data_IF_035021392072
#
_entry.id   IF_035021392072
#
_cell.length_a   1.000
_cell.length_b   1.000
_cell.length_c   1.000
_cell.angle_alpha   90.00
_cell.angle_beta   90.00
_cell.angle_gamma   90.00
#
_symmetry.space_group_name_H-M   'P 1'
#
loop_
_entity.id
_entity.type
_entity.pdbx_description
1 polymer ?
#
# COMPACT_ATOMS: atom_id res chain seq x y z
N UNK A 1 8.76 -28.19 10.03
CA UNK A 1 7.33 -28.82 9.74
C UNK A 1 6.47 -27.62 8.56
N UNK A 2 5.73 -29.03 7.39
CA UNK A 2 5.29 -29.30 6.24
C UNK A 2 3.65 -28.36 6.60
N UNK A 3 3.06 -27.71 6.08
CA UNK A 3 1.62 -27.91 5.81
C UNK A 3 0.51 -27.23 6.38
N UNK A 4 -0.28 -26.26 5.86
CA UNK A 4 -1.80 -26.45 5.82
C UNK A 4 -2.80 -25.35 6.77
N UNK A 5 -3.36 -24.40 5.94
CA UNK A 5 -4.69 -23.88 5.89
C UNK A 5 -5.36 -24.09 6.97
N UNK A 6 -6.13 -22.86 7.22
CA UNK A 6 -7.52 -22.62 7.74
C UNK A 6 -8.32 -21.35 7.30
N UNK A 7 -8.44 -20.88 5.86
CA UNK A 7 -9.78 -19.89 5.64
C UNK A 7 -11.20 -20.57 6.55
N UNK A 8 -11.45 -19.67 7.37
CA UNK A 8 -13.20 -20.20 7.87
C UNK A 8 -13.96 -19.10 6.49
N UNK A 9 -14.71 -19.78 5.73
CA UNK A 9 -15.93 -19.87 5.67
C UNK A 9 -16.79 -18.98 6.58
N UNK A 10 -17.87 -18.52 5.85
CA UNK A 10 -18.74 -17.51 6.65
C UNK A 10 -20.27 -17.89 5.38
N UNK A 11 -20.71 -18.24 5.26
CA UNK A 11 -22.44 -18.52 4.60
C UNK A 11 -23.01 -17.67 5.51
N UNK A 12 -24.09 -17.38 4.63
CA UNK A 12 -25.68 -17.05 4.74
C UNK A 12 -26.04 -16.59 5.59
N UNK A 13 -26.37 -15.35 5.93
CA UNK A 13 -27.73 -14.36 6.03
C UNK A 13 -28.52 -14.11 5.06
N UNK A 14 -29.39 -14.87 4.04
CA UNK A 14 -30.12 -13.82 3.24
C UNK A 14 -31.31 -14.22 3.96
N UNK A 15 -32.01 -12.91 4.05
CA UNK A 15 -33.51 -12.57 3.92
C UNK A 15 -34.13 -11.37 4.03
N UNK A 16 -34.99 -10.62 3.30
CA UNK A 16 -34.97 -9.04 3.32
C UNK A 16 -34.28 -7.88 2.59
N UNK A 17 -34.46 -8.09 1.16
CA UNK A 17 -33.96 -6.83 0.59
C UNK A 17 -35.33 -6.58 0.00
N UNK A 18 -36.03 -5.45 -0.59
CA UNK A 18 -36.75 -5.28 -1.08
C UNK A 18 -36.22 -5.93 -2.92
N UNK A 19 -37.44 -7.19 -3.43
CA UNK A 19 -36.95 -7.44 -5.01
C UNK A 19 -37.24 -5.68 -5.64
N UNK A 20 -36.02 -5.32 -5.99
CA UNK A 20 -36.34 -4.92 -7.26
C UNK A 20 -36.77 -5.52 -7.97
N UNK A 21 -38.17 -4.75 -9.16
CA UNK A 21 -38.69 -5.56 -9.80
C UNK A 21 -37.81 -5.22 -11.14
N UNK A 22 -37.67 -7.19 -11.40
CA UNK A 22 -37.03 -7.46 -12.55
C UNK A 22 -37.54 -6.37 -14.07
N UNK A 23 -36.72 -5.68 -14.91
CA UNK A 23 -37.22 -4.99 -15.53
C UNK A 23 -37.13 -6.18 -17.26
N UNK A 24 -37.94 -6.49 -17.23
CA UNK A 24 -37.44 -7.44 -18.38
C UNK A 24 -37.73 -6.75 -19.47
N UNK A 25 -36.68 -5.88 -19.99
CA UNK A 25 -36.36 -5.32 -21.64
C UNK A 25 -34.97 -5.34 -21.67
N UNK A 26 -34.74 -5.90 -23.16
CA UNK A 26 -33.33 -5.98 -23.59
C UNK A 26 -31.92 -6.87 -22.47
N UNK A 27 -31.87 -7.25 -23.03
CA UNK A 27 -30.35 -8.65 -22.96
C UNK A 27 -29.57 -7.95 -22.39
N UNK A 28 -29.70 -8.00 -20.97
CA UNK A 28 -28.01 -7.57 -20.02
C UNK A 28 -27.06 -8.29 -20.32
N UNK A 29 -25.91 -8.12 -20.83
CA UNK A 29 -24.81 -8.65 -21.52
C UNK A 29 -24.08 -9.10 -20.07
N UNK A 30 -23.50 -10.04 -19.65
CA UNK A 30 -23.21 -11.57 -19.00
C UNK A 30 -21.71 -10.74 -18.33
N UNK A 31 -21.55 -10.43 -16.72
CA UNK A 31 -20.83 -10.65 -16.07
C UNK A 31 -19.41 -11.05 -16.65
N UNK A 32 -18.49 -11.18 -17.26
CA UNK A 32 -17.48 -11.60 -17.51
C UNK A 32 -16.08 -11.51 -16.46
N UNK A 33 -15.80 -13.24 -16.35
CA UNK A 33 -14.23 -13.56 -15.76
C UNK A 33 -13.09 -12.71 -16.50
N UNK A 34 -12.12 -12.29 -15.95
CA UNK A 34 -10.43 -12.20 -16.35
C UNK A 34 -10.49 -13.47 -17.35
N UNK A 35 -10.28 -13.36 -18.57
CA UNK A 35 -9.23 -13.98 -19.29
C UNK A 35 -7.66 -13.91 -19.14
N UNK A 36 -7.01 -14.38 -18.13
CA UNK A 36 -5.76 -13.92 -18.56
C UNK A 36 -4.48 -14.75 -19.37
N UNK A 37 -5.79 -15.98 -20.08
CA UNK A 37 -4.55 -16.66 -21.14
C UNK A 37 -4.64 -16.22 -22.64
N UNK A 38 -5.45 -15.19 -22.79
CA UNK A 38 -5.40 -14.88 -24.50
C UNK A 38 -4.59 -13.78 -24.82
N UNK A 39 -3.91 -13.83 -25.73
CA UNK A 39 -2.88 -12.85 -26.73
C UNK A 39 -3.49 -12.28 -27.07
N UNK A 40 -4.75 -12.31 -27.94
CA UNK A 40 -5.35 -11.03 -28.80
C UNK A 40 -6.14 -10.30 -27.93
N UNK A 41 -5.92 -10.09 -26.89
CA UNK A 41 -6.33 -8.75 -25.71
C UNK A 41 -6.53 -7.52 -26.16
N UNK A 42 -6.83 -6.88 -27.44
CA UNK A 42 -6.70 -6.04 -28.05
C UNK A 42 -7.45 -5.70 -28.61
N UNK A 43 -8.33 -4.69 -28.92
CA UNK A 43 -9.34 -3.94 -29.82
C UNK A 43 -8.35 -2.90 -30.11
N UNK A 44 -7.83 -3.11 -31.77
CA UNK A 44 -7.55 -1.67 -32.27
C UNK A 44 -8.48 -0.35 -32.30
N UNK A 45 -7.41 0.56 -32.17
CA UNK A 45 -8.62 1.73 -32.30
C UNK A 45 -8.88 1.89 -34.82
N UNK A 46 -9.59 1.77 -34.69
CA UNK A 46 -10.10 1.66 -36.49
C UNK A 46 -9.24 3.75 -36.60
N UNK A 47 -9.08 4.36 -36.07
CA UNK A 47 -8.27 5.37 -36.44
C UNK A 47 -7.23 5.49 -36.33
N UNK A 48 -5.68 4.96 -35.91
CA UNK A 48 -4.61 4.97 -35.75
C UNK A 48 -4.03 4.24 -36.81
N UNK A 49 -3.01 5.35 -37.48
CA UNK A 49 -2.33 4.33 -38.58
C UNK A 49 -1.08 4.00 -37.34
N UNK A 50 -0.54 2.76 -37.39
CA UNK A 50 0.88 2.22 -37.27
C UNK A 50 2.01 3.38 -37.09
N UNK A 51 2.05 3.66 -35.59
CA UNK A 51 3.28 3.67 -34.95
C UNK A 51 2.74 3.28 -33.82
N UNK A 52 3.05 2.37 -32.96
CA UNK A 52 3.56 2.00 -31.41
C UNK A 52 2.02 2.62 -30.42
N UNK A 53 1.67 1.73 -29.38
CA UNK A 53 0.49 1.60 -28.90
C UNK A 53 0.38 2.94 -27.75
N UNK A 54 -0.75 4.11 -28.11
CA UNK A 54 -1.30 5.05 -27.27
C UNK A 54 -3.08 4.51 -26.93
N UNK A 55 -3.65 3.64 -28.03
CA UNK A 55 -4.84 3.70 -28.02
C UNK A 55 -5.65 1.89 -27.72
N UNK A 56 -4.82 1.08 -28.05
CA UNK A 56 -5.20 0.20 -27.80
C UNK A 56 -5.64 0.04 -26.27
N UNK A 57 -6.80 -0.45 -25.90
CA UNK A 57 -7.89 -1.15 -24.66
C UNK A 57 -8.01 -2.31 -24.88
N UNK A 58 -8.01 -3.03 -23.51
CA UNK A 58 -8.23 -4.14 -23.21
C UNK A 58 -9.89 -4.26 -23.10
N UNK A 59 -10.47 -5.28 -24.23
CA UNK A 59 -11.67 -6.20 -24.26
C UNK A 59 -12.34 -6.25 -22.87
N UNK A 60 -13.81 -6.71 -22.40
CA UNK A 60 -14.41 -7.10 -21.08
C UNK A 60 -13.65 -8.42 -20.76
N UNK A 61 -13.97 -8.98 -22.25
CA UNK A 61 -13.41 -10.49 -21.88
C UNK A 61 -11.84 -10.59 -21.67
N UNK A 62 -10.90 -9.63 -21.80
CA UNK A 62 -9.58 -10.01 -20.93
C UNK A 62 -9.43 -9.34 -19.75
N UNK A 63 -10.38 -8.80 -19.73
CA UNK A 63 -10.25 -7.29 -17.89
C UNK A 63 -11.34 -7.76 -16.97
N UNK A 64 -12.04 -8.91 -17.46
CA UNK A 64 -13.54 -8.95 -16.87
C UNK A 64 -13.95 -7.84 -16.53
N UNK A 65 -15.77 -7.91 -16.33
CA UNK A 65 -16.63 -7.20 -16.46
C UNK A 65 -16.45 -5.91 -14.84
N UNK A 66 -16.16 -6.24 -14.05
CA UNK A 66 -15.48 -4.94 -13.11
C UNK A 66 -14.03 -4.10 -13.10
N UNK A 67 -13.17 -4.59 -13.91
CA UNK A 67 -12.12 -3.77 -14.16
C UNK A 67 -12.05 -3.25 -15.31
N UNK A 68 -13.16 -3.49 -16.09
CA UNK A 68 -13.69 -3.23 -17.57
C UNK A 68 -14.35 -2.18 -17.25
N UNK A 69 -15.22 -1.75 -16.72
CA UNK A 69 -15.85 -0.77 -15.97
C UNK A 69 -15.37 0.44 -15.16
N UNK A 70 -14.62 0.10 -14.04
CA UNK A 70 -13.84 0.81 -13.39
C UNK A 70 -12.75 1.34 -13.84
N UNK A 71 -12.19 0.68 -15.08
CA UNK A 71 -10.91 1.87 -15.72
C UNK A 71 -11.83 2.35 -16.86
N UNK A 72 -13.26 2.83 -17.29
CA UNK A 72 -13.29 3.46 -18.05
C UNK A 72 -13.28 3.06 -19.13
N UNK A 73 -13.20 1.50 -19.75
CA UNK A 73 -12.98 0.45 -21.02
C UNK A 73 -14.01 1.38 -22.47
N UNK A 74 -15.14 0.49 -21.56
CA UNK A 74 -16.30 0.85 -22.04
C UNK A 74 -16.54 1.80 -23.29
N UNK A 75 -16.26 3.28 -22.99
CA UNK A 75 -15.91 4.39 -23.85
C UNK A 75 -15.53 3.79 -24.70
N UNK A 76 -14.20 3.03 -25.13
CA UNK A 76 -13.32 3.43 -26.28
C UNK A 76 -13.90 1.99 -27.19
N UNK A 77 -14.83 1.08 -26.81
CA UNK A 77 -15.12 -0.28 -27.28
C UNK A 77 -16.92 0.49 -28.14
N UNK A 78 -17.62 1.41 -27.84
CA UNK A 78 -18.69 1.41 -28.20
C UNK A 78 -20.11 1.60 -27.08
N UNK A 79 -20.01 1.44 -26.40
CA UNK A 79 -20.03 1.48 -25.15
C UNK A 79 -20.78 3.16 -24.36
N UNK A 80 -22.10 3.28 -24.60
CA UNK A 80 -21.69 4.68 -23.73
C UNK A 80 -22.70 4.52 -22.20
N UNK A 81 -21.80 5.20 -21.26
CA UNK A 81 -22.20 4.79 -20.03
C UNK A 81 -21.76 6.07 -19.03
N UNK A 82 -22.80 6.87 -18.81
CA UNK A 82 -22.54 8.07 -17.42
C UNK A 82 -21.13 7.78 -16.85
N UNK A 83 -21.15 6.67 -15.86
CA UNK A 83 -20.22 6.36 -15.23
C UNK A 83 -20.21 4.64 -15.21
N UNK A 84 -19.05 4.30 -14.37
CA UNK A 84 -18.25 2.75 -13.90
C UNK A 84 -19.30 2.25 -13.16
N UNK A 85 -20.51 2.69 -12.47
CA UNK A 85 -21.72 2.37 -11.70
C UNK A 85 -22.93 1.79 -12.70
N UNK A 86 -23.25 3.07 -14.12
CA UNK A 86 -23.96 2.68 -14.82
C UNK A 86 -23.14 1.39 -15.79
N UNK A 87 -22.41 1.06 -16.05
CA UNK A 87 -21.79 -0.06 -16.35
C UNK A 87 -21.58 -1.12 -15.96
N UNK A 88 -21.37 -1.15 -15.00
CA UNK A 88 -21.89 -2.21 -13.29
C UNK A 88 -23.42 -2.65 -13.68
N UNK A 89 -24.08 -1.51 -13.62
CA UNK A 89 -25.62 -1.97 -13.14
C UNK A 89 -26.08 -2.57 -14.56
N UNK A 90 -25.43 -2.16 -16.30
CA UNK A 90 -25.70 -2.62 -17.31
C UNK A 90 -25.61 -4.32 -17.28
N UNK A 91 -24.97 -4.50 -16.20
CA UNK A 91 -24.00 -6.01 -16.47
C UNK A 91 -25.22 -6.89 -15.01
N UNK A 92 -26.24 -6.44 -14.48
CA UNK A 92 -26.57 -6.85 -13.55
C UNK A 92 -25.95 -6.64 -11.70
N UNK A 93 -24.89 -5.80 -11.86
CA UNK A 93 -23.75 -6.33 -10.59
C UNK A 93 -24.66 -4.36 -9.76
N UNK A 94 -24.61 -4.86 -8.70
CA UNK A 94 -25.20 -3.59 -7.42
C UNK A 94 -23.60 -3.33 -7.56
N UNK A 95 -22.63 -2.08 -7.80
CA UNK A 95 -21.93 -1.40 -7.51
C UNK A 95 -21.33 -1.70 -5.93
N UNK A 96 -22.02 -1.84 -5.27
CA UNK A 96 -22.13 -1.63 -3.54
C UNK A 96 -21.48 -3.25 -3.36
N UNK A 97 -22.10 -3.99 -3.76
CA UNK A 97 -21.92 -5.20 -3.11
C UNK A 97 -20.53 -5.78 -4.32
N UNK A 98 -20.89 -6.04 -5.75
CA UNK A 98 -20.00 -6.26 -6.87
C UNK A 98 -18.76 -5.56 -6.80
N UNK A 99 -17.68 -4.74 -6.13
CA UNK A 99 -16.65 -4.09 -5.79
C UNK A 99 -16.23 -3.90 -4.33
N UNK A 100 -15.85 -5.51 -3.99
CA UNK A 100 -15.13 -5.54 -2.67
C UNK A 100 -13.59 -4.68 -2.46
N UNK A 101 -14.04 -3.29 -2.28
CA UNK A 101 -12.53 -2.85 -2.67
C UNK A 101 -12.82 -1.11 -2.85
N UNK A 102 -12.54 -0.71 -1.34
CA UNK A 102 -12.48 1.59 -1.62
C UNK A 102 -12.63 1.22 -3.02
N UNK A 103 -13.64 3.06 -3.64
CA UNK A 103 -13.42 2.89 -4.34
C UNK A 103 -12.62 4.15 -5.09
N UNK A 104 -11.93 4.77 -5.73
CA UNK A 104 -11.52 5.65 -5.91
C UNK A 104 -12.10 6.94 -6.77
N UNK A 105 -12.56 7.35 -5.98
CA UNK A 105 -13.52 8.72 -6.78
C UNK A 105 -12.94 9.98 -7.17
N UNK A 106 -11.39 10.03 -6.68
CA UNK A 106 -10.65 11.15 -7.25
C UNK A 106 -9.20 10.38 -7.43
N UNK A 107 -8.65 10.16 -8.33
CA UNK A 107 -7.88 9.42 -8.97
C UNK A 107 -6.72 10.62 -9.06
N UNK A 108 -6.45 11.82 -8.69
CA UNK A 108 -5.32 12.90 -8.44
C UNK A 108 -5.38 13.21 -7.00
N UNK A 109 -5.92 13.21 -5.90
CA UNK A 109 -6.02 13.10 -4.53
C UNK A 109 -5.12 11.25 -4.05
N UNK A 110 -5.71 10.13 -5.11
CA UNK A 110 -5.34 9.33 -4.82
C UNK A 110 -3.69 9.40 -5.25
N UNK A 111 -3.43 9.94 -6.30
CA UNK A 111 -1.97 9.80 -6.43
C UNK A 111 -1.24 10.70 -6.01
N UNK A 112 -1.78 12.00 -5.24
CA UNK A 112 -1.03 12.76 -4.26
C UNK A 112 -0.95 12.24 -2.92
N UNK A 113 -1.80 11.40 -2.38
CA UNK A 113 -1.91 10.85 -1.04
C UNK A 113 -0.60 9.46 -1.37
N UNK A 114 -0.51 8.82 -2.57
CA UNK A 114 0.68 8.03 -2.21
C UNK A 114 1.74 8.54 -2.50
N UNK A 115 2.01 9.52 -3.02
CA UNK A 115 2.99 10.49 -3.12
C UNK A 115 3.26 11.00 -1.75
N UNK A 116 2.52 11.55 -1.20
CA UNK A 116 2.97 11.83 0.30
C UNK A 116 3.03 10.64 1.32
N UNK A 117 2.72 9.36 1.29
CA UNK A 117 2.99 8.52 2.26
C UNK A 117 4.41 7.78 1.59
N UNK A 118 4.63 7.88 0.45
CA UNK A 118 6.18 7.55 0.33
C UNK A 118 7.04 8.92 0.28
N UNK A 119 7.23 9.65 0.30
CA UNK A 119 7.87 10.90 0.75
C UNK A 119 7.70 10.65 2.45
N UNK A 120 7.03 10.78 3.48
CA UNK A 120 6.81 9.97 4.55
C UNK A 120 7.52 9.14 5.05
N UNK A 121 7.25 7.97 4.06
CA UNK A 121 7.95 6.25 4.32
C UNK A 121 9.58 6.82 4.11
N UNK A 122 10.03 7.43 3.03
CA UNK A 122 11.44 7.93 3.10
C UNK A 122 12.17 8.51 3.98
N UNK A 123 11.43 10.31 4.42
CA UNK A 123 12.09 10.79 5.32
C UNK A 123 11.73 9.91 6.68
N UNK A 124 10.66 9.11 6.92
CA UNK A 124 11.09 8.50 8.15
C UNK A 124 12.24 7.63 8.52
N UNK A 125 12.86 6.95 6.94
CA UNK A 125 13.67 5.71 7.42
C UNK A 125 14.86 6.40 7.49
N UNK A 126 15.41 7.58 7.16
CA UNK A 126 16.22 8.68 6.44
C UNK A 126 16.58 9.01 8.31
N UNK A 127 15.51 9.40 8.86
CA UNK A 127 15.56 10.25 10.49
C UNK A 127 15.99 8.70 11.33
N UNK A 128 15.32 7.74 11.24
CA UNK A 128 15.80 6.17 11.65
C UNK A 128 17.07 6.06 11.87
N UNK A 129 17.39 5.52 10.50
CA UNK A 129 18.95 5.88 9.76
C UNK A 129 19.76 6.35 10.80
N UNK A 130 19.58 7.52 10.59
CA UNK A 130 20.56 8.61 11.56
C UNK A 130 20.84 8.82 12.62
N UNK A 131 19.35 8.31 13.46
CA UNK A 131 19.71 8.18 15.01
C UNK A 131 19.98 6.89 15.18
N UNK A 132 20.43 5.65 14.38
CA UNK A 132 20.47 4.87 14.70
C UNK A 132 22.31 4.60 14.66
N UNK A 133 23.17 5.73 13.09
CA UNK A 133 24.42 6.00 12.89
C UNK A 133 24.97 6.81 14.51
N UNK A 134 23.56 7.80 15.18
CA UNK A 134 24.05 8.28 16.04
C UNK A 134 24.45 7.88 17.20
N UNK A 135 24.14 6.03 17.56
CA UNK A 135 24.34 5.48 18.80
C UNK A 135 25.85 4.63 18.68
N UNK A 136 26.36 5.14 17.26
CA UNK A 136 27.74 3.92 17.34
C UNK A 136 28.90 4.89 17.38
N UNK A 137 28.71 5.91 18.42
CA UNK A 137 29.84 6.76 18.66
C UNK A 137 30.79 6.13 19.57
N UNK A 138 32.21 6.34 19.75
CA UNK A 138 33.50 5.69 19.93
C UNK A 138 33.60 6.95 20.57
N UNK A 139 34.65 6.80 21.69
CA UNK A 139 35.39 7.37 22.22
C UNK A 139 36.42 8.60 21.01
N UNK A 140 36.33 10.03 21.44
CA UNK A 140 36.80 10.59 20.85
C UNK A 140 38.22 10.65 20.31
N UNK A 141 38.77 10.19 21.32
CA UNK A 141 40.29 9.88 21.08
C UNK A 141 40.61 8.06 20.30
N UNK A 142 39.58 7.87 20.11
CA UNK A 142 39.63 6.72 18.60
C UNK A 142 38.90 7.30 17.69
N UNK A 143 38.25 8.25 17.71
CA UNK A 143 37.37 8.66 16.55
C UNK A 143 36.49 10.24 16.53
N UNK A 144 37.64 11.34 17.07
CA UNK A 144 36.88 12.47 16.82
C UNK A 144 36.25 12.73 15.71
N UNK A 145 36.52 12.97 14.39
CA UNK A 145 36.45 13.17 13.23
C UNK A 145 35.08 12.56 12.89
N UNK A 146 34.73 11.55 13.12
CA UNK A 146 33.37 10.67 12.85
C UNK A 146 32.35 11.48 13.94
N UNK A 147 32.45 11.01 14.98
CA UNK A 147 31.68 11.73 16.13
C UNK A 147 31.36 13.15 15.63
N UNK A 148 32.08 13.87 15.54
CA UNK A 148 31.70 15.29 14.79
C UNK A 148 31.04 15.13 13.41
N UNK A 149 31.30 14.09 12.50
CA UNK A 149 30.46 14.42 11.53
C UNK A 149 28.87 13.72 11.37
N UNK A 150 28.85 13.07 12.48
CA UNK A 150 27.65 12.22 12.95
C UNK A 150 26.88 13.05 13.63
N UNK A 151 27.74 13.82 14.54
CA UNK A 151 26.41 14.87 15.26
C UNK A 151 25.78 15.86 14.43
N UNK A 152 27.11 16.72 13.73
CA UNK A 152 26.55 17.21 12.28
C UNK A 152 25.50 16.55 11.80
N UNK A 153 25.77 15.24 11.38
CA UNK A 153 24.53 15.18 10.57
C UNK A 153 23.09 14.88 11.62
N UNK A 154 22.86 14.72 13.15
CA UNK A 154 22.27 14.23 13.34
C UNK A 154 21.33 16.05 13.89
N UNK A 155 22.14 16.65 14.27
CA UNK A 155 21.48 18.31 14.25
C UNK A 155 20.34 18.42 13.35
N UNK A 156 20.93 18.14 11.31
CA UNK A 156 20.41 18.24 10.77
C UNK A 156 18.85 17.51 10.62
N UNK A 157 18.78 16.31 11.76
CA UNK A 157 18.12 15.47 11.96
C UNK A 157 16.62 15.65 12.07
N UNK A 158 16.88 16.68 13.53
CA UNK A 158 15.22 16.88 14.85
C UNK A 158 14.36 17.27 13.69
N UNK A 159 14.52 17.82 12.50
CA UNK A 159 13.07 18.30 11.87
C UNK A 159 12.87 17.02 10.93
N UNK A 160 13.13 16.50 10.39
CA UNK A 160 12.78 15.18 9.56
C UNK A 160 11.76 14.68 10.28
N UNK A 161 11.17 14.11 11.90
CA UNK A 161 10.19 13.56 12.13
C UNK A 161 8.82 14.29 11.62
N UNK A 162 8.65 15.96 11.79
CA UNK A 162 7.96 16.65 12.05
C UNK A 162 7.68 16.66 10.59
N UNK A 163 8.24 16.74 9.45
CA UNK A 163 8.46 16.84 7.95
C UNK A 163 7.50 15.34 7.45
N UNK A 164 7.91 14.51 8.22
CA UNK A 164 7.29 12.80 8.16
C UNK A 164 5.76 12.62 8.60
N UNK A 165 5.85 13.59 9.72
CA UNK A 165 4.29 13.73 10.46
C UNK A 165 3.71 14.82 9.56
N UNK A 166 3.82 15.10 9.08
CA UNK A 166 3.36 16.11 7.84
C UNK A 166 2.93 15.83 6.39
N UNK A 167 3.92 15.00 6.26
CA UNK A 167 3.64 14.26 5.18
C UNK A 167 2.73 13.02 4.75
N UNK A 168 2.61 12.45 6.29
CA UNK A 168 1.59 11.39 6.74
C UNK A 168 -0.26 11.67 7.04
N UNK A 169 0.23 13.31 7.61
CA UNK A 169 -1.23 14.33 7.59
C UNK A 169 -1.89 14.45 6.52
N UNK A 170 -0.92 14.73 5.20
CA UNK A 170 -1.30 15.41 3.98
C UNK A 170 -1.98 13.56 3.27
N UNK A 171 -1.14 12.98 3.49
CA UNK A 171 -1.22 11.38 2.96
C UNK A 171 -2.96 11.04 3.20
N UNK A 172 -3.29 10.87 4.01
CA UNK A 172 -4.50 10.94 5.35
C UNK A 172 -5.72 11.74 4.55
N UNK A 173 -5.19 13.29 4.54
CA UNK A 173 -6.38 13.93 4.04
C UNK A 173 -6.93 14.23 2.38
N UNK A 174 -5.38 13.56 1.88
CA UNK A 174 -6.03 13.35 -0.11
C UNK A 174 -5.98 11.81 -0.17
N UNK A 175 -6.13 11.21 0.64
CA UNK A 175 -6.65 9.66 0.52
C UNK A 175 -8.41 9.27 0.81
N UNK A 176 -8.67 10.19 2.20
CA UNK A 176 -10.49 10.63 2.40
C UNK A 176 -11.25 11.09 1.30
N UNK A 177 -9.98 11.97 0.42
CA UNK A 177 -10.83 12.65 -0.45
C UNK A 177 -10.64 11.97 -1.78
N UNK A 178 -9.73 10.90 -1.63
CA UNK A 178 -9.74 9.76 -2.79
C UNK A 178 -10.69 8.77 -3.01
N UNK A 179 -11.14 8.65 -1.58
CA UNK A 179 -12.13 7.32 -1.43
C UNK A 179 -13.60 7.69 -0.79
N UNK A 180 -13.98 8.79 -0.94
CA UNK A 180 -14.71 9.76 0.32
C UNK A 180 -14.98 9.36 1.18
N UNK A 181 -15.47 10.42 2.32
CA UNK A 181 -15.65 10.16 3.08
C UNK A 181 -16.32 9.24 4.32
N UNK A 182 -16.83 8.17 3.68
CA UNK A 182 -17.27 6.91 4.06
C UNK A 182 -16.34 6.19 4.64
N UNK A 183 -15.17 6.22 3.99
CA UNK A 183 -14.20 5.28 4.00
C UNK A 183 -12.73 5.94 5.33
N UNK A 184 -13.44 7.02 5.68
CA UNK A 184 -12.36 8.28 6.51
C UNK A 184 -11.45 7.47 7.57
N UNK A 185 -12.00 6.37 8.42
CA UNK A 185 -11.66 5.69 9.51
C UNK A 185 -10.73 4.23 8.93
N UNK A 186 -11.26 3.78 8.09
CA UNK A 186 -10.74 3.18 7.39
C UNK A 186 -9.16 3.09 6.76
N UNK A 187 -9.29 4.84 6.37
CA UNK A 187 -8.13 5.75 5.38
C UNK A 187 -6.88 5.39 6.96
N UNK A 188 -7.85 5.86 8.02
CA UNK A 188 -7.05 6.42 9.44
C UNK A 188 -6.24 5.29 10.16
N UNK A 189 -6.99 3.95 10.06
CA UNK A 189 -6.13 2.91 11.10
C UNK A 189 -5.59 2.26 9.84
N UNK A 190 -5.86 2.08 8.67
CA UNK A 190 -4.52 1.44 7.70
C UNK A 190 -3.62 2.65 7.72
N UNK A 191 -3.38 3.75 7.62
CA UNK A 191 -2.08 4.45 8.05
C UNK A 191 -1.35 4.49 9.55
N UNK A 192 -2.24 4.29 10.99
CA UNK A 192 -1.74 4.11 11.66
C UNK A 192 -0.99 2.42 11.66
N UNK A 193 -1.84 2.05 10.94
CA UNK A 193 -1.36 0.61 11.07
C UNK A 193 0.33 0.10 10.00
N UNK A 194 0.23 1.12 9.14
CA UNK A 194 1.28 1.35 8.32
C UNK A 194 2.59 1.66 9.48
N UNK A 195 2.47 2.55 10.10
CA UNK A 195 3.12 3.32 11.01
C UNK A 195 3.68 2.80 12.18
N UNK A 196 2.96 1.61 12.47
CA UNK A 196 2.93 0.72 13.76
C UNK A 196 4.36 -0.15 13.42
N UNK A 197 3.74 -0.85 12.10
CA UNK A 197 4.46 -1.63 11.66
C UNK A 197 5.90 -1.01 11.54
N UNK A 198 5.68 0.05 10.65
CA UNK A 198 6.81 0.39 10.11
C UNK A 198 8.33 0.91 11.73
N UNK A 199 7.52 1.07 12.71
CA UNK A 199 8.22 1.15 13.89
C UNK A 199 8.93 0.08 14.51
N UNK A 200 8.05 -0.78 14.55
CA UNK A 200 8.53 -2.37 15.14
C UNK A 200 9.15 -2.72 14.24
N UNK A 201 9.93 -2.84 12.66
CA UNK A 201 10.67 -2.86 11.89
C UNK A 201 11.64 -2.89 12.44
N UNK A 202 12.09 -1.28 12.49
CA UNK A 202 12.97 -0.19 12.89
C UNK A 202 12.96 -0.74 14.68
N UNK A 203 12.76 -1.16 15.37
CA UNK A 203 12.90 -1.91 16.85
C UNK A 203 13.44 -3.15 16.30
N UNK A 204 13.07 -3.93 15.89
CA UNK A 204 13.78 -5.18 15.37
C UNK A 204 15.19 -5.26 15.09
N UNK A 205 15.70 -4.11 14.11
CA UNK A 205 16.60 -3.86 13.84
C UNK A 205 17.96 -3.01 14.34
N UNK A 206 17.68 -2.40 15.39
CA UNK A 206 18.31 -2.25 16.47
C UNK A 206 18.46 -3.22 17.61
N UNK A 207 17.70 -4.39 17.81
CA UNK A 207 18.11 -4.86 18.71
C UNK A 207 18.80 -6.12 17.96
N UNK A 208 18.85 -6.40 16.53
CA UNK A 208 19.70 -7.24 15.71
C UNK A 208 20.92 -6.90 15.73
N UNK A 209 21.33 -5.56 15.42
CA UNK A 209 22.71 -5.13 15.02
C UNK A 209 23.81 -4.58 16.53
N UNK A 210 22.78 -4.44 17.88
CA UNK A 210 23.58 -4.42 18.93
C UNK A 210 24.15 -5.36 19.85
N UNK A 211 22.89 -6.46 19.03
CA UNK A 211 23.16 -8.09 20.02
C UNK A 211 24.40 -8.43 19.82
N UNK A 212 24.83 -8.44 18.31
CA UNK A 212 25.87 -9.59 17.79
C UNK A 212 27.44 -9.39 18.59
N UNK A 213 27.71 -8.15 18.86
CA UNK A 213 29.10 -7.61 19.51
C UNK A 213 29.01 -8.15 21.08
N UNK A 214 27.50 -7.67 21.57
CA UNK A 214 27.65 -7.96 23.51
C UNK A 214 27.55 -9.79 23.31
N UNK A 215 26.57 -10.13 22.40
CA UNK A 215 26.69 -11.75 22.62
C UNK A 215 28.46 -12.56 22.09
N UNK A 216 29.04 -11.73 21.48
CA UNK A 216 30.41 -11.93 21.17
C UNK A 216 31.08 -11.62 22.89
N UNK A 217 31.05 -10.42 23.13
CA UNK A 217 31.52 -10.25 24.41
C UNK A 217 30.49 -11.26 26.00
N UNK A 218 29.65 -11.40 25.52
CA UNK A 218 29.50 -12.43 26.68
C UNK A 218 30.08 -14.15 26.65
N UNK A 219 29.87 -14.21 25.63
CA UNK A 219 30.74 -15.24 24.79
C UNK A 219 31.81 -15.70 25.47
N UNK A 220 32.62 -14.47 25.11
CA UNK A 220 34.00 -14.59 25.80
C UNK A 220 34.23 -14.22 27.02
N UNK A 221 33.45 -13.81 27.82
CA UNK A 221 33.50 -13.38 29.20
C UNK A 221 32.85 -15.20 30.03
N UNK A 222 32.15 -15.60 29.22
CA UNK A 222 31.99 -16.60 29.92
C UNK A 222 32.75 -18.01 29.53
N UNK A 223 33.68 -17.62 28.79
CA UNK A 223 35.04 -18.44 28.80
C UNK A 223 35.98 -17.86 29.06
N UNK A 224 36.48 -17.17 29.67
CA UNK A 224 37.89 -16.69 30.03
C UNK A 224 37.43 -16.42 31.67
N UNK A 225 38.54 -16.30 32.53
CA UNK A 225 38.70 -15.96 33.85
C UNK A 225 37.20 -14.92 33.91
N UNK A 226 37.29 -13.98 33.35
CA UNK A 226 36.32 -12.94 33.68
C UNK A 226 34.79 -13.40 34.16
N UNK A 227 34.42 -14.87 34.02
CA UNK A 227 33.63 -15.26 34.91
C UNK A 227 33.09 -15.60 36.00
N UNK A 228 34.61 -15.29 36.92
CA UNK A 228 34.66 -15.14 38.33
C UNK A 228 34.89 -13.49 38.65
N UNK A 229 34.88 -12.76 38.07
CA UNK A 229 34.75 -11.36 38.50
C UNK A 229 33.55 -11.24 39.14
N UNK A 230 33.41 -10.36 39.71
CA UNK A 230 32.41 -9.72 40.55
C UNK A 230 32.13 -8.39 40.14
N UNK A 231 31.05 -7.78 39.91
CA UNK A 231 30.59 -6.72 39.75
C UNK A 231 30.28 -6.17 41.36
N UNK A 232 31.38 -5.32 41.14
CA UNK A 232 31.07 -4.19 42.32
C UNK A 232 30.81 -2.96 42.01
#
# INVERSE_FOLDING_TARGET
MKSFIALPLLAAAALAAPQLEARDDATTKPVKEADTSRADCWKKDPNVHWMLPASATRNEDCTGTIEYCLRGFYSRHGEEFDDADACLRSRGLDPATAVDAMRIVSRDDYSKGFSALQEANQIYNRYMLLTQLSRTTVSDEKDKEANDFINQILWSNENRVDQARKAISNAKSYYKRAFGSKHDDEVEAGIEEAKRKLNAAWAEVKDKDVEQLRNMYDWFKERSEEKYYHNW
#
